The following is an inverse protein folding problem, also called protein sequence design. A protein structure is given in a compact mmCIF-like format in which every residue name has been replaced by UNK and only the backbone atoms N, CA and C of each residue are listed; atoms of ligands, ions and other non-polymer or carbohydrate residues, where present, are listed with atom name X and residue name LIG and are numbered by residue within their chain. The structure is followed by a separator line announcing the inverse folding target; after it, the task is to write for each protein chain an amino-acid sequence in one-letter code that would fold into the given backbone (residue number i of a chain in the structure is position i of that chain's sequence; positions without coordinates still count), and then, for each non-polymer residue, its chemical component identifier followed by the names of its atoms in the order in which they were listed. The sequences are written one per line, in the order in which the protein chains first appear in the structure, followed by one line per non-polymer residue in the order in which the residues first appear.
data_IF_941143567939
#
_entry.id   IF_941143567939
#
_cell.length_a   1.000
_cell.length_b   1.000
_cell.length_c   1.000
_cell.angle_alpha   90.00
_cell.angle_beta   90.00
_cell.angle_gamma   90.00
#
_symmetry.space_group_name_H-M   'P 1'
#
loop_
_entity.id
_entity.type
_entity.pdbx_description
1 polymer ?
2 water ?
#
# COMPACT_ATOMS: atom_id res chain seq x y z
N UNK A 5 -32.19 -8.25 18.70
CA UNK A 5 -31.56 -9.31 19.55
C UNK A 5 -30.14 -8.94 19.95
N UNK A 6 -29.89 -8.94 21.26
CA UNK A 6 -28.61 -8.50 21.85
C UNK A 6 -27.36 -9.06 21.16
N UNK A 7 -27.18 -10.38 21.22
CA UNK A 7 -26.03 -11.06 20.61
C UNK A 7 -26.01 -10.94 19.07
N UNK A 8 -27.17 -11.09 18.43
CA UNK A 8 -27.34 -10.86 16.98
C UNK A 8 -26.86 -9.46 16.59
N UNK A 9 -27.26 -8.46 17.36
CA UNK A 9 -26.85 -7.08 17.12
C UNK A 9 -25.36 -6.86 17.45
N UNK A 10 -24.88 -7.59 18.45
CA UNK A 10 -23.49 -7.48 18.88
C UNK A 10 -22.57 -7.87 17.75
N UNK A 11 -22.73 -9.10 17.25
CA UNK A 11 -21.86 -9.61 16.20
C UNK A 11 -21.82 -8.71 14.96
N UNK A 12 -22.95 -8.07 14.62
CA UNK A 12 -22.97 -7.17 13.48
C UNK A 12 -22.08 -5.96 13.70
N UNK A 13 -22.24 -5.31 14.84
CA UNK A 13 -21.42 -4.15 15.15
C UNK A 13 -19.98 -4.56 15.45
N UNK A 14 -19.81 -5.76 15.98
CA UNK A 14 -18.50 -6.39 16.07
C UNK A 14 -17.88 -6.49 14.69
N UNK A 15 -18.73 -6.70 13.68
CA UNK A 15 -18.28 -6.82 12.30
C UNK A 15 -18.06 -5.48 11.65
N UNK A 16 -18.88 -4.49 12.00
CA UNK A 16 -18.67 -3.15 11.47
C UNK A 16 -17.29 -2.66 11.90
N UNK A 17 -16.93 -2.97 13.15
CA UNK A 17 -15.61 -2.68 13.70
C UNK A 17 -14.54 -3.29 12.82
N UNK A 18 -14.53 -4.62 12.77
CA UNK A 18 -13.58 -5.40 11.99
C UNK A 18 -13.45 -4.92 10.57
N UNK A 19 -14.56 -4.60 9.93
CA UNK A 19 -14.53 -4.09 8.57
C UNK A 19 -13.88 -2.69 8.49
N UNK A 20 -14.21 -1.80 9.42
CA UNK A 20 -13.60 -0.45 9.47
C UNK A 20 -12.06 -0.51 9.56
N UNK A 21 -11.54 -1.34 10.46
CA UNK A 21 -10.10 -1.54 10.61
C UNK A 21 -9.48 -2.16 9.37
N UNK A 22 -10.29 -2.81 8.53
CA UNK A 22 -9.81 -3.34 7.26
C UNK A 22 -9.66 -2.25 6.22
N UNK A 23 -10.65 -1.37 6.10
CA UNK A 23 -10.50 -0.23 5.21
C UNK A 23 -9.21 0.52 5.53
N UNK A 24 -8.96 0.68 6.83
CA UNK A 24 -7.78 1.35 7.37
C UNK A 24 -6.49 0.80 6.82
N UNK A 25 -6.42 -0.52 6.77
CA UNK A 25 -5.20 -1.21 6.36
C UNK A 25 -4.98 -1.15 4.85
N UNK A 26 -6.05 -1.26 4.08
CA UNK A 26 -5.99 -0.96 2.66
C UNK A 26 -5.39 0.41 2.43
N UNK A 27 -6.00 1.41 3.05
CA UNK A 27 -5.53 2.79 3.00
C UNK A 27 -4.01 2.83 3.06
N UNK A 28 -3.43 2.32 4.14
CA UNK A 28 -1.99 2.40 4.29
C UNK A 28 -1.24 1.43 3.39
N UNK A 29 -1.90 0.38 2.93
CA UNK A 29 -1.23 -0.55 2.04
C UNK A 29 -1.11 0.07 0.68
N UNK A 30 -2.22 0.62 0.20
CA UNK A 30 -2.26 1.38 -1.02
C UNK A 30 -1.13 2.38 -0.93
N UNK A 31 -0.93 2.92 0.27
CA UNK A 31 0.02 3.99 0.53
C UNK A 31 1.47 3.56 0.32
N UNK A 32 1.86 2.42 0.86
CA UNK A 32 3.27 2.02 0.85
C UNK A 32 3.63 1.17 -0.35
N UNK A 33 2.61 0.63 -1.00
CA UNK A 33 2.77 0.07 -2.32
C UNK A 33 3.20 1.23 -3.20
N UNK A 34 2.51 2.35 -3.07
CA UNK A 34 2.79 3.55 -3.85
C UNK A 34 4.15 4.16 -3.56
N UNK A 35 4.61 4.09 -2.31
CA UNK A 35 5.99 4.50 -1.97
C UNK A 35 7.06 3.60 -2.60
N UNK A 36 6.72 2.33 -2.79
CA UNK A 36 7.61 1.32 -3.34
C UNK A 36 7.82 1.52 -4.84
N UNK A 37 6.74 1.78 -5.56
CA UNK A 37 6.80 2.15 -6.97
C UNK A 37 7.78 3.28 -7.19
N UNK A 38 7.65 4.32 -6.37
CA UNK A 38 8.46 5.54 -6.46
C UNK A 38 9.92 5.23 -6.12
N UNK A 39 10.12 4.46 -5.06
CA UNK A 39 11.47 4.08 -4.67
C UNK A 39 12.20 3.33 -5.79
N UNK A 40 11.48 2.49 -6.53
CA UNK A 40 12.13 1.70 -7.57
C UNK A 40 12.20 2.43 -8.89
N UNK A 41 11.20 3.26 -9.19
CA UNK A 41 11.28 4.11 -10.37
C UNK A 41 12.53 4.98 -10.32
N UNK A 42 12.87 5.50 -9.14
CA UNK A 42 14.10 6.27 -8.95
C UNK A 42 15.34 5.44 -9.23
N UNK A 43 15.21 4.13 -9.02
CA UNK A 43 16.31 3.19 -9.20
C UNK A 43 16.61 2.98 -10.66
N UNK A 44 15.56 2.86 -11.46
CA UNK A 44 15.73 2.84 -12.90
C UNK A 44 16.51 4.06 -13.39
N UNK A 45 16.16 5.25 -12.89
CA UNK A 45 16.88 6.47 -13.28
C UNK A 45 18.35 6.22 -13.10
N UNK A 46 18.74 5.96 -11.85
CA UNK A 46 20.11 5.61 -11.50
C UNK A 46 20.70 4.59 -12.44
N UNK A 47 20.03 3.45 -12.61
CA UNK A 47 20.52 2.42 -13.52
C UNK A 47 20.67 2.94 -14.94
N UNK A 48 19.68 3.69 -15.41
CA UNK A 48 19.73 4.23 -16.77
C UNK A 48 20.89 5.22 -16.95
N UNK A 49 21.13 6.06 -15.94
CA UNK A 49 22.31 6.94 -15.90
C UNK A 49 23.62 6.15 -16.02
N UNK A 50 23.68 4.99 -15.37
CA UNK A 50 24.82 4.06 -15.51
C UNK A 50 25.01 3.64 -16.97
N UNK A 51 23.95 3.10 -17.59
CA UNK A 51 24.01 2.59 -18.96
C UNK A 51 24.41 3.65 -20.00
N UNK A 52 23.93 4.88 -19.76
CA UNK A 52 24.32 6.04 -20.55
C UNK A 52 25.54 6.73 -19.93
N UNK A 53 26.39 5.87 -19.27
CA UNK A 53 27.73 6.31 -18.91
C UNK A 53 28.73 5.38 -19.62
N UNK A 54 28.27 4.16 -19.90
CA UNK A 54 29.04 3.19 -20.69
C UNK A 54 28.90 3.46 -22.17
N UNK A 55 27.72 3.16 -22.76
CA UNK A 55 27.47 3.53 -24.15
C UNK A 55 26.97 4.99 -24.23
N UNK A 56 27.92 5.93 -24.17
CA UNK A 56 27.61 7.37 -24.24
C UNK A 56 28.13 8.02 -25.57
#
# INVERSE_FOLDING_TARGET
GPLGSKSLVDTVYALKDEVQELRQDNKKMKKSLEEEQRARKDLEKLVRKVLKNMND
#
